data_IF_240622081355
#
_entry.id   IF_240622081355
#
_cell.length_a   1.000
_cell.length_b   1.000
_cell.length_c   1.000
_cell.angle_alpha   90.00
_cell.angle_beta   90.00
_cell.angle_gamma   90.00
#
_symmetry.space_group_name_H-M   'P 1'
#
loop_
_entity.id
_entity.type
_entity.pdbx_description
1 polymer ?
#
# COMPACT_ATOMS: atom_id res chain seq x y z
N UNK A 1 10.83 21.18 4.39
CA UNK A 1 9.77 20.25 4.56
C UNK A 1 8.79 19.90 3.09
N UNK A 2 9.36 19.37 2.26
CA UNK A 2 8.37 18.69 0.81
C UNK A 2 7.37 18.41 1.17
N UNK A 3 6.29 19.12 0.86
CA UNK A 3 4.96 18.34 1.16
C UNK A 3 4.50 17.43 0.07
N UNK A 4 4.68 16.16 0.59
CA UNK A 4 4.40 15.19 -0.17
C UNK A 4 2.87 14.84 -0.80
N UNK A 5 2.59 15.78 -1.73
CA UNK A 5 1.67 15.81 -2.15
C UNK A 5 0.49 14.64 -2.71
N UNK A 6 -1.00 14.75 -1.90
CA UNK A 6 -1.27 12.70 -2.11
C UNK A 6 -1.76 12.62 -3.77
N UNK A 7 -1.32 12.01 -3.91
CA UNK A 7 -1.61 11.28 -5.44
C UNK A 7 -2.31 10.49 -5.70
N UNK A 8 -3.24 9.81 -6.80
CA UNK A 8 -3.75 8.85 -7.46
C UNK A 8 -2.84 8.75 -8.65
N UNK A 9 -1.96 7.55 -8.79
CA UNK A 9 -1.18 7.40 -10.40
C UNK A 9 -2.57 6.96 -11.30
N UNK A 10 -2.56 7.35 -12.41
CA UNK A 10 -3.06 6.83 -13.22
C UNK A 10 -3.11 5.60 -13.73
N UNK A 11 -4.21 5.02 -14.22
CA UNK A 11 -4.19 3.39 -14.60
C UNK A 11 -3.55 3.81 -16.31
N UNK A 12 -2.72 2.09 -15.77
CA UNK A 12 -1.95 1.91 -16.83
C UNK A 12 -2.09 0.43 -17.90
N UNK A 13 -2.33 0.60 -18.66
CA UNK A 13 -2.43 -0.81 -19.04
C UNK A 13 -1.34 -1.95 -18.97
N UNK A 14 -1.65 -3.35 -18.57
CA UNK A 14 -0.31 -3.57 -18.57
C UNK A 14 0.46 -4.18 -19.60
N UNK A 15 1.81 -4.34 -19.56
CA UNK A 15 3.04 -4.47 -20.48
C UNK A 15 4.18 -5.24 -19.93
N UNK A 16 5.10 -6.20 -20.47
CA UNK A 16 6.18 -6.32 -20.47
C UNK A 16 6.70 -5.57 -19.61
N UNK A 17 7.94 -5.90 -18.59
CA UNK A 17 8.84 -4.88 -18.57
C UNK A 17 9.92 -4.70 -19.52
N UNK A 18 10.32 -3.47 -19.48
CA UNK A 18 11.22 -3.32 -20.51
C UNK A 18 12.80 -3.66 -20.12
N UNK A 19 14.00 -3.89 -20.73
CA UNK A 19 15.22 -3.59 -20.12
C UNK A 19 15.67 -2.87 -19.30
N UNK A 20 15.48 -1.57 -19.60
CA UNK A 20 15.33 -0.42 -18.50
C UNK A 20 14.92 -0.75 -17.04
N UNK A 21 13.87 -0.92 -17.22
CA UNK A 21 12.64 -1.48 -16.18
C UNK A 21 13.07 -2.44 -15.22
N UNK A 22 13.07 -3.46 -15.80
CA UNK A 22 13.56 -4.48 -15.32
C UNK A 22 15.44 -4.11 -14.67
N UNK A 23 16.03 -4.06 -15.24
CA UNK A 23 17.60 -3.09 -15.05
C UNK A 23 17.33 -2.28 -13.17
N UNK A 24 16.30 -1.33 -13.92
CA UNK A 24 16.34 -0.94 -12.59
C UNK A 24 15.71 -1.57 -10.94
N UNK A 25 14.63 -2.67 -11.23
CA UNK A 25 14.20 -2.78 -10.29
C UNK A 25 15.04 -4.53 -9.72
N UNK A 26 15.59 -4.98 -10.29
CA UNK A 26 16.07 -6.24 -10.27
C UNK A 26 16.87 -6.05 -9.28
N UNK A 27 17.96 -5.00 -8.80
CA UNK A 27 18.58 -4.94 -7.43
C UNK A 27 17.94 -4.98 -6.20
N UNK A 28 16.29 -4.69 -6.32
CA UNK A 28 15.36 -5.10 -5.07
C UNK A 28 15.04 -6.29 -4.95
N UNK A 29 14.46 -7.08 -5.83
CA UNK A 29 14.04 -8.31 -6.20
C UNK A 29 15.42 -9.29 -6.17
N UNK A 30 16.37 -8.94 -6.57
CA UNK A 30 17.68 -9.98 -6.44
C UNK A 30 17.86 -10.82 -4.57
N UNK A 31 18.22 -11.40 -4.11
CA UNK A 31 18.50 -11.63 -2.88
C UNK A 31 20.24 -11.50 -2.43
N UNK A 32 19.87 -10.79 -1.28
CA UNK A 32 21.32 -9.79 -1.16
C UNK A 32 22.22 -10.65 -0.96
N UNK A 33 21.78 -12.11 -0.37
CA UNK A 33 22.90 -13.82 -0.63
C UNK A 33 22.02 -14.91 -1.22
N UNK A 34 22.68 -15.09 -2.22
CA UNK A 34 22.33 -15.77 -3.22
C UNK A 34 22.44 -17.67 -2.32
N UNK A 35 21.14 -17.76 -1.48
CA UNK A 35 21.40 -19.04 -0.58
C UNK A 35 20.16 -19.90 -1.32
N UNK A 36 20.26 -20.52 -1.91
CA UNK A 36 19.50 -22.25 -2.43
C UNK A 36 19.51 -21.84 -4.21
N UNK A 37 18.49 -22.96 -4.48
CA UNK A 37 18.36 -22.92 -6.03
C UNK A 37 18.20 -21.29 -6.71
N UNK A 38 19.09 -21.09 -7.73
CA UNK A 38 18.98 -19.57 -8.37
C UNK A 38 17.30 -19.73 -8.85
N UNK A 39 16.11 -18.92 -9.07
CA UNK A 39 15.43 -18.99 -9.79
C UNK A 39 15.34 -18.78 -11.49
N UNK A 40 15.64 -19.22 -11.75
CA UNK A 40 15.89 -19.44 -13.57
C UNK A 40 15.14 -17.94 -14.45
N UNK A 41 14.11 -17.53 -13.77
CA UNK A 41 13.38 -16.69 -14.75
C UNK A 41 12.83 -15.34 -13.57
N UNK A 42 13.56 -14.60 -12.91
CA UNK A 42 13.04 -13.23 -12.05
C UNK A 42 11.97 -12.61 -12.74
N UNK A 43 12.57 -12.24 -13.86
CA UNK A 43 11.76 -11.00 -14.97
C UNK A 43 10.89 -11.73 -14.87
N UNK A 44 10.19 -12.39 -15.57
CA UNK A 44 8.97 -13.19 -15.92
C UNK A 44 7.90 -13.36 -14.82
N UNK A 45 8.65 -13.79 -13.46
CA UNK A 45 7.74 -13.81 -12.01
C UNK A 45 7.47 -12.31 -11.72
N UNK A 46 7.94 -11.08 -12.20
CA UNK A 46 7.62 -10.08 -11.42
C UNK A 46 6.78 -9.65 -12.53
N UNK A 47 6.89 -9.84 -13.88
CA UNK A 47 5.67 -9.91 -15.14
C UNK A 47 4.43 -10.40 -14.48
N UNK A 48 4.62 -11.57 -14.17
CA UNK A 48 3.32 -12.45 -13.84
C UNK A 48 2.48 -11.61 -12.79
N UNK A 49 3.11 -11.27 -11.43
CA UNK A 49 3.27 -10.36 -10.43
C UNK A 49 2.08 -8.93 -11.05
N UNK A 50 2.70 -8.30 -11.81
CA UNK A 50 2.50 -7.01 -12.58
C UNK A 50 1.03 -7.09 -13.72
N UNK A 51 1.43 -7.92 -14.53
CA UNK A 51 0.21 -8.66 -15.04
C UNK A 51 -1.02 -8.55 -14.16
N UNK A 52 -1.17 -9.47 -12.99
CA UNK A 52 -2.21 -10.27 -12.36
C UNK A 52 -2.63 -8.77 -11.47
N UNK A 53 -1.55 -8.21 -10.79
CA UNK A 53 -1.83 -6.63 -10.30
C UNK A 53 -2.80 -5.88 -10.81
N UNK A 54 -2.29 -5.89 -12.33
CA UNK A 54 -2.92 -4.80 -13.07
C UNK A 54 -4.52 -5.11 -13.23
N UNK A 55 -4.97 -6.53 -13.20
CA UNK A 55 -6.27 -7.02 -13.46
C UNK A 55 -7.18 -6.47 -11.86
N UNK A 56 -7.71 -5.97 -11.69
CA UNK A 56 -8.25 -5.69 -9.82
C UNK A 56 -9.50 -6.92 -9.67
N UNK A 57 -9.32 -7.27 -8.62
CA UNK A 57 -9.82 -8.35 -7.92
C UNK A 57 -9.62 -9.77 -8.34
N UNK A 58 -8.68 -10.02 -9.62
CA UNK A 58 -8.78 -11.43 -10.18
C UNK A 58 -7.93 -12.26 -8.60
N UNK A 59 -7.95 -13.51 -8.81
CA UNK A 59 -7.62 -14.33 -7.75
C UNK A 59 -6.31 -14.93 -8.69
N UNK A 60 -4.82 -15.17 -8.32
CA UNK A 60 -3.62 -16.02 -8.55
C UNK A 60 -4.09 -17.49 -9.97
N UNK A 61 -5.16 -17.74 -9.09
CA UNK A 61 -5.60 -19.09 -9.87
C UNK A 61 -6.43 -18.59 -11.70
N UNK A 62 -6.84 -17.19 -11.64
CA UNK A 62 -6.54 -16.63 -13.26
C UNK A 62 -5.82 -16.08 -13.54
N UNK A 63 -4.06 -16.60 -13.36
CA UNK A 63 -3.49 -16.29 -13.47
C UNK A 63 -2.73 -17.21 -15.65
N UNK A 64 -2.79 -16.03 -16.20
CA UNK A 64 -1.99 -17.10 -17.93
C UNK A 64 -1.27 -18.24 -17.43
N UNK A 65 -1.35 -18.95 -18.77
CA UNK A 65 -0.65 -20.29 -18.12
C UNK A 65 0.91 -20.12 -18.80
N UNK A 66 1.13 -19.05 -19.66
CA UNK A 66 2.42 -18.80 -20.12
C UNK A 66 3.40 -18.03 -18.92
N UNK A 67 2.60 -17.58 -17.62
CA UNK A 67 3.47 -17.43 -16.67
C UNK A 67 4.08 -18.83 -15.86
N UNK A 68 3.59 -19.95 -16.48
CA UNK A 68 3.42 -21.31 -15.52
C UNK A 68 2.78 -21.32 -14.48
N UNK A 69 2.64 -22.48 -13.45
CA UNK A 69 1.94 -22.31 -12.13
C UNK A 69 1.41 -21.46 -10.99
N UNK A 70 0.18 -21.09 -11.09
CA UNK A 70 0.01 -20.12 -10.57
C UNK A 70 0.46 -19.68 -8.83
N UNK A 71 0.57 -20.90 -8.76
CA UNK A 71 0.89 -21.08 -6.94
C UNK A 71 2.53 -21.07 -6.66
N UNK A 72 3.06 -21.22 -7.71
CA UNK A 72 4.89 -20.70 -7.75
C UNK A 72 4.93 -18.93 -7.56
N UNK A 73 4.00 -18.40 -8.55
CA UNK A 73 4.06 -16.93 -8.48
C UNK A 73 3.68 -16.23 -7.20
N UNK A 74 2.42 -16.96 -6.66
CA UNK A 74 2.07 -16.50 -5.86
C UNK A 74 2.61 -16.71 -4.33
N UNK A 75 3.44 -17.75 -3.95
CA UNK A 75 4.95 -18.08 -3.47
C UNK A 75 5.95 -17.22 -2.98
N UNK A 76 6.25 -16.55 -4.35
CA UNK A 76 7.40 -15.76 -4.57
C UNK A 76 6.80 -14.67 -4.69
N UNK A 77 5.74 -14.01 -4.63
CA UNK A 77 4.79 -12.75 -4.09
C UNK A 77 4.98 -12.60 -2.47
N UNK A 78 4.74 -13.65 -1.72
CA UNK A 78 4.20 -13.91 -0.85
C UNK A 78 5.45 -13.47 -0.05
N UNK A 79 7.16 -14.53 -0.58
CA UNK A 79 8.28 -14.38 0.00
C UNK A 79 8.71 -13.15 -0.26
N UNK A 80 8.65 -12.08 -1.48
CA UNK A 80 9.27 -11.18 -1.87
C UNK A 80 8.02 -10.07 -0.56
N UNK A 81 6.69 -10.03 -0.48
CA UNK A 81 6.51 -9.42 0.57
C UNK A 81 7.40 -9.10 2.10
N UNK A 82 7.38 -10.23 2.34
CA UNK A 82 7.94 -10.61 3.81
C UNK A 82 9.22 -9.97 3.66
N UNK A 83 10.10 -10.19 2.53
CA UNK A 83 11.24 -9.71 2.89
C UNK A 83 11.37 -8.08 2.20
N UNK A 84 10.01 -7.36 3.19
CA UNK A 84 10.23 -5.77 2.69
C UNK A 84 10.57 -5.42 1.36
N UNK A 85 9.98 -5.81 0.42
CA UNK A 85 10.09 -5.74 -1.24
C UNK A 85 9.53 -4.35 -1.59
N UNK A 86 7.96 -4.37 -1.00
CA UNK A 86 7.39 -3.37 -1.68
C UNK A 86 7.46 -2.17 -0.74
N UNK A 87 8.07 -2.34 0.57
CA UNK A 87 8.52 -0.69 1.59
C UNK A 87 9.87 -0.36 0.95
N UNK A 88 10.90 -0.99 0.56
CA UNK A 88 12.03 -0.25 -0.69
C UNK A 88 11.53 0.45 -1.86
N UNK A 89 10.50 -0.66 -2.32
CA UNK A 89 10.14 -0.10 -4.02
C UNK A 89 9.37 1.44 -4.00
N UNK A 90 8.50 1.61 -2.71
CA UNK A 90 7.83 2.58 -2.27
C UNK A 90 8.82 4.08 -1.92
N UNK A 91 9.79 4.23 -1.31
CA UNK A 91 10.77 4.62 -0.73
C UNK A 91 11.74 4.64 -2.10
N UNK A 92 12.41 3.89 -2.75
CA UNK A 92 12.90 4.41 -4.06
C UNK A 92 11.91 5.12 -5.23
N UNK A 93 10.78 4.87 -5.35
CA UNK A 93 9.64 5.49 -5.73
C UNK A 93 9.61 7.07 -5.34
N UNK A 94 9.96 7.19 -3.74
CA UNK A 94 9.66 8.43 -3.31
C UNK A 94 11.40 9.28 -3.56
N UNK A 95 12.08 8.63 -4.01
CA UNK A 95 13.99 9.36 -4.07
C UNK A 95 14.03 9.45 -5.67
N UNK A 96 13.07 8.55 -6.11
CA UNK A 96 14.15 8.88 -7.42
C UNK A 96 13.00 9.71 -8.43
N UNK A 97 13.79 10.50 -9.50
CA UNK A 97 13.48 11.83 -10.04
C UNK A 97 12.31 11.32 -11.26
N UNK A 98 11.74 11.96 -11.76
CA UNK A 98 10.46 11.92 -13.02
C UNK A 98 10.61 10.66 -14.08
N UNK A 99 12.05 11.00 -14.49
CA UNK A 99 12.38 10.25 -15.79
C UNK A 99 13.17 9.12 -14.97
N UNK A 100 13.25 8.65 -14.28
CA UNK A 100 13.95 7.32 -13.36
C UNK A 100 12.81 6.09 -14.56
N UNK A 101 13.40 4.96 -14.76
CA UNK A 101 12.84 4.16 -15.05
C UNK A 101 11.56 3.11 -14.30
N UNK A 102 11.93 3.44 -13.14
CA UNK A 102 11.12 2.68 -11.79
C UNK A 102 9.24 3.31 -12.31
N UNK A 103 9.39 5.10 -12.39
CA UNK A 103 8.11 5.50 -12.38
C UNK A 103 7.31 5.30 -14.30
N UNK A 104 8.18 4.70 -14.86
CA UNK A 104 7.72 3.59 -15.95
C UNK A 104 6.77 2.75 -15.49
N UNK A 105 6.87 1.87 -14.18
CA UNK A 105 6.03 0.55 -13.72
C UNK A 105 5.63 0.91 -12.82
N UNK A 106 5.68 2.67 -12.01
CA UNK A 106 4.72 3.11 -10.69
C UNK A 106 3.45 2.29 -10.30
N UNK A 107 2.62 2.68 -11.09
CA UNK A 107 1.32 1.74 -11.65
C UNK A 107 1.10 0.71 -10.98
N UNK A 108 1.88 -0.63 -11.54
CA UNK A 108 1.65 -1.52 -11.22
C UNK A 108 2.92 -1.99 -9.87
N UNK A 109 3.90 -1.56 -9.84
CA UNK A 109 4.47 -1.35 -8.13
C UNK A 109 3.33 -1.06 -7.19
N UNK A 110 2.51 -0.11 -7.43
CA UNK A 110 1.64 0.80 -6.31
C UNK A 110 0.63 -0.67 -6.37
N UNK A 111 0.06 -0.82 -7.64
CA UNK A 111 -1.13 -2.44 -7.24
C UNK A 111 -0.72 -3.67 -6.98
N UNK A 112 0.48 -3.85 -7.18
CA UNK A 112 1.23 -4.92 -6.53
C UNK A 112 1.09 -4.71 -4.73
N UNK A 113 1.79 -3.77 -4.38
CA UNK A 113 1.50 -3.46 -3.07
C UNK A 113 0.23 -3.52 -2.53
N UNK A 114 -0.70 -2.64 -3.22
CA UNK A 114 -2.21 -3.43 -2.84
C UNK A 114 -2.72 -4.38 -2.26
N UNK A 115 -2.32 -5.17 -3.21
CA UNK A 115 -2.46 -6.78 -2.65
C UNK A 115 -1.39 -7.40 -1.34
N UNK A 116 -0.31 -6.86 -1.55
CA UNK A 116 0.07 -6.90 -0.23
C UNK A 116 -0.41 -6.43 0.81
N UNK A 117 -0.70 -5.40 0.87
CA UNK A 117 -1.20 -4.58 2.25
C UNK A 117 -1.94 -5.59 3.70
N UNK A 118 -2.52 -7.08 2.97
CA UNK A 118 -2.49 -7.46 4.03
C UNK A 118 -1.25 -8.62 4.61
N UNK A 119 -0.56 -8.62 4.07
CA UNK A 119 1.26 -9.36 4.40
C UNK A 119 2.38 -8.58 4.94
N UNK A 120 1.68 -7.36 4.57
CA UNK A 120 2.87 -5.94 4.99
C UNK A 120 2.29 -5.46 6.22
N UNK A 121 1.32 -5.37 6.52
CA UNK A 121 0.58 -4.53 7.81
C UNK A 121 0.70 -3.37 7.80
N UNK A 122 0.51 -2.84 9.33
CA UNK A 122 0.87 -1.45 9.66
C UNK A 122 2.03 -0.78 8.83
N UNK A 123 3.23 -1.10 9.26
CA UNK A 123 4.23 -0.38 8.46
C UNK A 123 4.20 -0.12 7.49
N UNK A 124 3.55 -0.68 6.11
CA UNK A 124 3.31 -0.88 4.96
C UNK A 124 2.21 0.42 4.94
N UNK A 125 1.39 0.40 5.31
CA UNK A 125 -0.07 0.93 5.30
C UNK A 125 0.39 2.48 5.35
N UNK A 126 1.39 2.51 7.08
CA UNK A 126 1.86 3.80 7.26
C UNK A 126 3.19 4.38 6.33
N UNK A 127 3.64 3.95 5.78
CA UNK A 127 4.36 4.42 4.45
C UNK A 127 3.45 4.93 3.58
N UNK A 128 2.81 4.18 2.71
CA UNK A 128 2.12 4.48 1.94
C UNK A 128 1.13 5.99 2.23
N UNK A 129 0.69 6.19 3.35
CA UNK A 129 0.02 7.39 3.94
C UNK A 129 1.29 8.66 4.14
N UNK A 130 2.51 8.36 4.26
CA UNK A 130 3.45 9.17 4.95
C UNK A 130 4.02 9.39 3.46
N UNK A 131 3.98 9.09 2.35
CA UNK A 131 4.38 9.23 0.35
C UNK A 131 2.99 9.80 0.06
N UNK A 132 2.20 9.90 0.71
CA UNK A 132 0.46 10.02 0.08
C UNK A 132 0.21 9.50 -1.79
N UNK A 133 0.78 7.95 -1.38
CA UNK A 133 0.78 6.87 -2.42
C UNK A 133 -0.77 6.32 -2.89
N UNK A 134 -1.50 6.88 -2.89
CA UNK A 134 -3.25 6.72 -2.24
C UNK A 134 -3.85 5.29 -3.37
N UNK A 135 -3.26 4.90 -4.29
CA UNK A 135 -3.21 3.90 -5.19
C UNK A 135 -2.59 2.93 -4.86
N UNK A 136 -2.12 2.43 -3.52
CA UNK A 136 -1.24 1.42 -2.99
C UNK A 136 -2.24 1.34 -1.79
N UNK A 137 -3.08 1.92 -1.58
CA UNK A 137 -4.02 1.85 -0.90
C UNK A 137 -4.91 0.09 -1.04
N UNK A 138 -6.03 -0.62 -0.01
CA UNK A 138 -6.29 -1.78 -0.55
C UNK A 138 -8.29 -1.49 0.22
N UNK A 139 -7.95 -0.02 -0.01
CA UNK A 139 -9.49 0.48 -0.24
C UNK A 139 -9.59 1.98 0.40
N UNK A 140 -10.65 2.88 0.52
CA UNK A 140 -10.42 4.06 0.83
C UNK A 140 -9.70 4.28 1.94
N UNK A 141 -9.37 5.98 2.18
CA UNK A 141 -8.29 6.35 3.30
C UNK A 141 -8.95 6.15 4.99
N UNK A 142 -10.30 6.23 4.32
CA UNK A 142 -11.04 7.01 5.59
C UNK A 142 -12.02 5.37 5.92
N UNK A 143 -11.74 4.72 5.40
CA UNK A 143 -12.12 2.91 6.01
C UNK A 143 -10.77 2.13 6.69
N UNK A 144 -9.36 2.49 6.31
CA UNK A 144 -8.68 2.20 7.05
C UNK A 144 -8.24 2.37 8.13
N UNK A 145 -6.98 1.95 9.15
CA UNK A 145 -6.48 2.58 9.62
C UNK A 145 -5.73 3.74 9.33
N UNK A 146 -5.56 4.67 10.93
CA UNK A 146 -5.08 5.93 10.57
C UNK A 146 -4.33 5.89 11.85
N UNK A 147 -3.63 5.35 11.73
CA UNK A 147 -2.45 5.70 13.18
C UNK A 147 -2.03 7.36 13.09
N UNK A 148 -2.48 8.31 12.60
CA UNK A 148 -1.19 9.08 12.89
C UNK A 148 -2.55 10.42 13.14
N UNK A 149 -3.64 10.04 12.92
CA UNK A 149 -5.10 10.29 13.25
C UNK A 149 -5.04 9.88 15.04
N UNK A 150 -4.99 8.48 15.00
CA UNK A 150 -4.85 8.22 16.40
C UNK A 150 -3.44 8.78 17.54
N UNK A 151 -2.47 9.42 17.04
CA UNK A 151 -1.21 10.05 17.36
C UNK A 151 -1.67 11.69 17.50
N UNK A 152 -2.57 12.14 16.88
CA UNK A 152 -3.04 13.33 16.91
C UNK A 152 -4.34 13.89 18.01
N UNK A 153 -4.94 12.48 17.84
CA UNK A 153 -6.03 12.33 18.96
C UNK A 153 -5.32 12.41 20.61
N UNK A 154 -4.49 11.61 20.46
CA UNK A 154 -3.60 11.38 21.77
C UNK A 154 -2.97 12.43 22.45
N UNK A 155 -2.65 13.63 21.52
CA UNK A 155 -2.21 14.59 21.80
C UNK A 155 -3.23 15.83 21.75
N UNK A 156 -4.42 15.86 21.47
CA UNK A 156 -5.62 16.71 21.52
C UNK A 156 -5.38 17.04 23.04
N UNK A 157 -5.87 18.48 23.47
CA UNK A 157 -5.54 18.56 24.64
C UNK A 157 -7.24 18.60 25.32
N UNK A 158 -6.96 18.00 26.73
CA UNK A 158 -8.28 17.73 27.74
C UNK A 158 -9.41 19.06 27.61
N UNK A 159 -10.18 19.23 28.03
CA UNK A 159 -11.38 20.53 27.75
C UNK A 159 -11.25 20.73 29.33
N UNK A 160 -11.06 21.63 29.78
CA UNK A 160 -10.46 22.44 31.16
C UNK A 160 -12.27 21.77 32.10
N UNK A 161 -12.23 21.29 33.49
CA UNK A 161 -13.04 21.80 34.38
C UNK A 161 -14.32 22.06 34.13
N UNK A 162 -15.52 21.83 33.39
CA UNK A 162 -16.26 22.39 33.40
C UNK A 162 -17.19 23.19 34.71
N UNK A 163 -17.03 24.05 34.77
CA UNK A 163 -17.52 25.25 36.16
C UNK A 163 -19.21 25.12 35.88
N UNK A 164 -20.21 25.65 34.38
CA UNK A 164 -21.33 25.71 34.21
C UNK A 164 -21.95 24.82 32.97
N UNK A 165 -23.16 24.53 33.58
CA UNK A 165 -24.01 23.91 32.41
C UNK A 165 -23.72 23.94 31.12
N UNK A 166 -23.67 25.10 30.34
CA UNK A 166 -23.22 25.11 28.94
C UNK A 166 -21.60 24.88 28.65
N UNK A 167 -20.66 25.36 29.40
CA UNK A 167 -19.34 24.57 29.52
C UNK A 167 -19.23 22.86 29.96
N UNK A 168 -20.16 22.07 30.04
CA UNK A 168 -20.16 20.70 30.50
C UNK A 168 -20.89 19.97 29.82
N UNK A 169 -22.15 20.95 28.76
CA UNK A 169 -22.14 20.48 27.06
C UNK A 169 -21.10 20.67 26.56
N UNK A 170 -20.89 21.78 26.36
CA UNK A 170 -19.32 21.99 25.27
C UNK A 170 -18.25 20.68 25.57
N UNK A 171 -17.89 20.65 26.35
CA UNK A 171 -17.16 19.47 27.19
C UNK A 171 -17.35 17.81 26.73
N UNK A 172 -18.87 17.75 26.83
CA UNK A 172 -19.74 16.45 26.23
C UNK A 172 -19.63 15.85 25.18
N UNK A 173 -19.64 17.20 24.58
CA UNK A 173 -19.66 17.19 23.12
C UNK A 173 -18.34 17.47 22.15
N UNK A 174 -17.25 17.74 23.26
CA UNK A 174 -16.16 17.53 22.78
C UNK A 174 -15.40 16.16 22.49
N UNK A 175 -15.67 15.77 23.83
CA UNK A 175 -15.22 14.06 24.40
C UNK A 175 -16.12 13.44 23.43
N UNK A 176 -17.47 13.15 23.11
CA UNK A 176 -18.11 12.82 21.47
C UNK A 176 -17.34 12.48 20.50
N UNK A 177 -16.67 13.50 19.94
CA UNK A 177 -16.18 13.60 18.98
C UNK A 177 -14.62 13.42 19.08
N UNK A 178 -14.11 13.39 20.14
CA UNK A 178 -12.84 12.52 20.41
C UNK A 178 -12.96 11.22 20.11
N UNK A 179 -14.13 10.71 21.24
CA UNK A 179 -14.21 8.78 20.51
C UNK A 179 -14.98 8.41 19.76
N UNK A 180 -15.70 9.89 18.86
CA UNK A 180 -15.60 8.66 17.16
C UNK A 180 -14.61 9.36 16.92
N UNK A 181 -13.88 10.08 16.35
CA UNK A 181 -12.96 10.22 15.77
C UNK A 181 -11.75 8.99 15.86
N UNK A 182 -11.74 8.37 17.31
CA UNK A 182 -10.76 7.15 18.09
C UNK A 182 -10.90 6.19 17.41
N UNK A 183 -12.79 5.77 17.15
CA UNK A 183 -13.12 4.78 16.69
C UNK A 183 -13.03 4.64 15.37
N UNK A 184 -12.68 5.89 14.49
CA UNK A 184 -12.70 6.28 13.06
C UNK A 184 -10.97 5.99 12.79
N UNK A 185 -10.39 6.49 13.61
CA UNK A 185 -8.80 5.97 13.68
C UNK A 185 -8.52 4.86 13.28
N UNK A 186 -9.05 3.59 14.01
CA UNK A 186 -8.78 2.17 14.10
C UNK A 186 -9.16 1.56 12.66
N UNK A 187 -10.19 2.49 11.66
CA UNK A 187 -10.70 1.74 10.52
C UNK A 187 -11.54 0.86 10.85
N UNK A 188 -12.29 0.38 9.63
CA UNK A 188 -13.30 -0.28 9.58
C UNK A 188 -12.81 -2.09 9.83
N UNK A 189 -13.08 -2.80 10.66
CA UNK A 189 -12.98 -4.72 10.41
C UNK A 189 -12.96 -4.56 9.65
N UNK A 190 -13.87 -4.59 8.59
CA UNK A 190 -14.23 -5.32 7.52
C UNK A 190 -14.88 -4.24 6.41
N UNK A 191 -14.51 -4.19 5.10
CA UNK A 191 -14.31 -3.29 4.04
C UNK A 191 -15.13 -4.40 3.62
N UNK A 192 -16.47 -3.90 2.26
CA UNK A 192 -17.36 -4.73 1.39
C UNK A 192 -16.32 -4.99 0.09
N UNK A 193 -16.38 -5.88 -0.65
CA UNK A 193 -15.61 -6.47 -2.30
C UNK A 193 -15.92 -5.32 -2.82
N UNK A 194 -16.97 -5.05 -2.69
CA UNK A 194 -17.89 -3.58 -4.03
C UNK A 194 -16.80 -3.06 -3.87
N UNK A 195 -16.23 -1.74 -2.13
CA UNK A 195 -16.14 -0.86 -2.31
C UNK A 195 -14.37 -1.01 -2.59
N UNK A 196 -13.84 -1.96 -1.99
CA UNK A 196 -12.08 -2.34 -2.75
C UNK A 196 -11.90 -2.53 -4.09
N UNK A 197 -13.15 -3.38 -4.58
CA UNK A 197 -12.63 -3.00 -6.19
C UNK A 197 -13.16 -1.49 -6.43
N UNK A 198 -13.97 -0.81 -6.63
CA UNK A 198 -14.31 0.38 -6.66
C UNK A 198 -13.41 1.03 -6.36
N UNK A 199 -12.16 1.39 -5.72
CA UNK A 199 -11.08 2.08 -5.59
C UNK A 199 -10.15 2.17 -6.25
N UNK A 200 -10.14 3.26 -6.81
CA UNK A 200 -9.12 3.50 -8.31
C UNK A 200 -7.35 3.00 -7.94
#
# INVERSE_FOLDING_TARGET
MSHTTSRLTPPRPWSPLTDLQWHALAPYVLPRAPQGRRIADLRHRMDAIFHLASTPGDPWRLLPEAYGRPETVARFFRRLTRAGLWHRLLEALAECGPDHPLRGIEYAILRATRRAARLGGMPLLLLIRKLGLRTALNGPPWLLPDPLLSETLRRAPMPPAPRTALQLAAAKSYLRSIEALARAALGRRRIPRTVRLAWP
#
